data_IF_243437400621
#
_entry.id   IF_243437400621
#
_cell.length_a   1.000
_cell.length_b   1.000
_cell.length_c   1.000
_cell.angle_alpha   90.00
_cell.angle_beta   90.00
_cell.angle_gamma   90.00
#
_symmetry.space_group_name_H-M   'P 1'
#
loop_
_entity.id
_entity.type
_entity.pdbx_description
1 polymer ?
#
# COMPACT_ATOMS: atom_id res chain seq x y z
N UNK A 1 -63.71 -0.45 61.49
CA UNK A 1 -62.76 -1.17 61.17
C UNK A 1 -62.21 -0.32 59.46
N UNK A 2 -61.29 0.11 59.36
CA UNK A 2 -60.83 0.28 58.13
C UNK A 2 -59.26 -0.25 58.04
N UNK A 3 -59.26 -1.35 57.23
CA UNK A 3 -57.81 -2.10 56.31
C UNK A 3 -57.56 -1.27 55.84
N UNK A 4 -55.94 -1.11 55.51
CA UNK A 4 -55.06 -0.02 54.99
C UNK A 4 -54.33 -1.36 54.22
N UNK A 5 -54.45 -0.98 53.22
CA UNK A 5 -53.06 -2.19 52.32
C UNK A 5 -51.81 -1.11 51.67
N UNK A 6 -50.42 -2.31 52.42
CA UNK A 6 -49.95 -1.16 51.54
C UNK A 6 -49.64 -1.38 50.14
N UNK A 7 -48.84 -0.31 49.62
CA UNK A 7 -48.66 0.03 48.09
C UNK A 7 -47.31 -0.66 48.15
N UNK A 8 -46.57 -1.62 47.20
CA UNK A 8 -45.60 -2.02 47.02
C UNK A 8 -44.90 -1.16 45.77
N UNK A 9 -44.23 -0.17 46.37
CA UNK A 9 -43.44 0.17 45.13
C UNK A 9 -42.05 -0.68 43.96
N UNK A 10 -42.64 -1.01 43.22
CA UNK A 10 -41.70 -1.36 42.24
C UNK A 10 -40.35 -0.73 41.99
N UNK A 11 -39.10 -1.10 42.34
CA UNK A 11 -37.97 -0.70 41.47
C UNK A 11 -37.75 -0.19 39.93
N UNK A 12 -37.78 0.57 39.60
CA UNK A 12 -37.76 0.84 37.90
C UNK A 12 -36.25 0.68 37.85
N UNK A 13 -35.86 -1.00 37.61
CA UNK A 13 -34.40 -1.03 36.75
C UNK A 13 -34.10 -0.36 35.65
N UNK A 14 -32.98 0.54 35.77
CA UNK A 14 -32.60 1.47 34.45
C UNK A 14 -31.78 0.59 34.12
N UNK A 15 -32.16 -0.04 32.83
CA UNK A 15 -31.36 -1.12 32.02
C UNK A 15 -30.09 0.20 31.51
N UNK A 16 -28.96 0.31 31.64
CA UNK A 16 -28.09 1.06 30.68
C UNK A 16 -27.71 0.62 29.46
N UNK A 17 -28.24 1.31 28.23
CA UNK A 17 -27.88 0.81 27.13
C UNK A 17 -26.25 1.05 26.58
N UNK A 18 -25.51 0.17 26.91
CA UNK A 18 -24.30 1.26 26.37
C UNK A 18 -24.24 0.63 25.54
N UNK A 19 -24.05 1.69 24.60
CA UNK A 19 -23.88 1.70 22.80
C UNK A 19 -22.36 1.78 22.84
N UNK A 20 -21.69 0.66 22.27
CA UNK A 20 -20.21 0.17 21.94
C UNK A 20 -19.97 1.04 20.36
N UNK A 21 -19.73 2.12 20.69
CA UNK A 21 -19.35 2.72 19.58
C UNK A 21 -18.01 1.98 18.38
N UNK A 22 -18.44 1.25 17.48
CA UNK A 22 -17.52 0.62 16.43
C UNK A 22 -16.90 1.84 16.34
N UNK A 23 -15.52 2.33 16.23
CA UNK A 23 -14.50 2.93 15.78
C UNK A 23 -14.36 2.10 14.31
N UNK A 24 -15.01 2.35 13.14
CA UNK A 24 -15.01 1.92 11.50
C UNK A 24 -13.47 3.17 11.53
N UNK A 25 -12.34 1.62 11.84
CA UNK A 25 -10.61 2.77 11.14
C UNK A 25 -11.52 2.52 9.89
N UNK A 26 -10.98 3.86 9.25
CA UNK A 26 -10.66 3.69 7.80
C UNK A 26 -9.39 3.45 7.38
N UNK A 27 -8.95 2.25 7.11
CA UNK A 27 -7.63 1.54 6.33
C UNK A 27 -7.55 2.57 5.08
N UNK A 28 -6.78 3.36 5.75
CA UNK A 28 -6.13 4.49 4.47
C UNK A 28 -5.47 3.99 3.64
N UNK A 29 -5.25 3.31 2.84
CA UNK A 29 -4.10 2.72 1.80
C UNK A 29 -3.48 4.18 0.85
N UNK A 30 -2.33 4.12 1.10
CA UNK A 30 -1.38 5.33 -0.05
C UNK A 30 -1.01 4.81 -1.14
N UNK A 31 -1.73 5.24 -1.89
CA UNK A 31 -1.17 4.73 -3.46
C UNK A 31 0.09 5.70 -4.29
N UNK A 32 0.90 5.56 -4.64
CA UNK A 32 2.25 5.90 -5.39
C UNK A 32 1.81 5.72 -6.60
N UNK A 33 2.30 6.47 -7.65
CA UNK A 33 2.24 5.43 -8.76
C UNK A 33 4.32 6.24 -9.54
N UNK A 34 4.40 5.33 -10.25
CA UNK A 34 5.96 5.78 -10.85
C UNK A 34 5.93 5.70 -12.41
N UNK A 35 6.09 6.12 -13.16
CA UNK A 35 6.21 6.14 -14.87
C UNK A 35 8.00 5.44 -14.87
N UNK A 36 8.00 4.84 -15.79
CA UNK A 36 9.17 4.51 -16.31
C UNK A 36 9.59 5.17 -17.41
N UNK A 37 10.09 5.96 -17.76
CA UNK A 37 10.61 6.37 -19.48
C UNK A 37 11.61 5.89 -19.77
N UNK A 38 12.06 6.09 -21.10
CA UNK A 38 13.36 5.75 -21.61
C UNK A 38 14.46 6.14 -20.91
N UNK A 39 15.19 5.53 -19.76
CA UNK A 39 16.50 5.47 -18.85
C UNK A 39 16.16 6.60 -17.95
N UNK A 40 14.50 6.67 -17.24
CA UNK A 40 14.61 7.19 -15.88
C UNK A 40 13.15 6.61 -15.48
N UNK A 41 13.68 7.20 -14.43
CA UNK A 41 11.61 6.80 -13.26
C UNK A 41 11.39 8.25 -12.88
N UNK A 42 10.08 8.33 -13.17
CA UNK A 42 9.21 9.57 -12.78
C UNK A 42 8.24 9.60 -11.61
N UNK A 43 8.13 9.97 -10.27
CA UNK A 43 9.57 10.86 -9.53
C UNK A 43 10.70 9.62 -9.34
N UNK A 44 11.87 10.17 -9.53
CA UNK A 44 12.79 9.86 -9.66
C UNK A 44 12.82 9.55 -7.02
N UNK A 45 12.29 10.35 -6.52
CA UNK A 45 12.26 10.73 -5.19
C UNK A 45 10.30 10.16 -4.90
N UNK A 46 10.39 9.62 -3.85
CA UNK A 46 8.97 9.22 -3.79
C UNK A 46 9.12 9.52 -2.04
N UNK A 47 8.02 10.33 -0.93
CA UNK A 47 8.36 10.16 0.44
C UNK A 47 6.40 9.29 0.62
N UNK A 48 6.72 8.74 1.48
CA UNK A 48 5.37 7.92 2.16
C UNK A 48 5.38 7.75 3.68
N UNK A 49 3.91 7.76 3.85
CA UNK A 49 3.81 8.00 5.61
C UNK A 49 4.22 6.15 5.77
N UNK A 50 4.98 6.08 6.95
CA UNK A 50 5.08 4.60 7.33
C UNK A 50 3.80 4.10 7.87
N UNK A 51 4.00 2.85 8.64
CA UNK A 51 2.91 2.15 8.84
C UNK A 51 1.42 1.89 8.39
N UNK A 52 1.52 3.00 7.07
CA UNK A 52 -0.07 2.60 6.21
C UNK A 52 0.45 1.62 4.85
N UNK A 53 -0.11 1.08 4.69
CA UNK A 53 -0.55 0.63 3.40
C UNK A 53 -0.16 0.67 2.22
N UNK A 54 0.75 0.65 1.31
CA UNK A 54 1.23 1.76 0.16
C UNK A 54 1.06 0.75 -0.89
N UNK A 55 -0.12 0.59 -2.12
CA UNK A 55 0.15 0.44 -3.59
C UNK A 55 1.00 0.92 -4.29
N UNK A 56 2.20 0.85 -4.70
CA UNK A 56 3.04 0.76 -5.93
C UNK A 56 2.26 0.83 -7.23
N UNK A 57 2.34 1.57 -8.09
CA UNK A 57 2.11 1.14 -9.43
C UNK A 57 3.38 1.96 -10.56
N UNK A 58 4.12 0.91 -10.91
CA UNK A 58 4.78 1.47 -12.00
C UNK A 58 4.35 1.50 -13.40
N UNK A 59 4.07 2.16 -14.14
CA UNK A 59 3.90 2.28 -15.41
C UNK A 59 5.45 2.28 -16.55
N UNK A 60 5.45 1.66 -17.74
CA UNK A 60 6.31 2.12 -18.20
C UNK A 60 5.66 2.31 -19.68
N UNK A 61 6.16 3.63 -19.56
CA UNK A 61 5.59 4.63 -20.79
C UNK A 61 6.73 5.03 -22.34
N UNK A 62 7.98 4.32 -21.75
CA UNK A 62 9.36 4.16 -22.50
C UNK A 62 8.99 3.29 -23.44
N UNK A 63 9.76 3.24 -24.89
CA UNK A 63 9.72 2.12 -25.71
C UNK A 63 10.49 0.87 -25.91
N UNK A 64 11.17 0.71 -24.80
CA UNK A 64 11.95 -0.15 -24.62
C UNK A 64 11.29 -1.30 -22.70
N UNK A 65 12.05 -2.47 -22.46
CA UNK A 65 11.79 -2.92 -21.19
C UNK A 65 12.15 -2.34 -20.57
N UNK A 66 11.44 -2.08 -19.24
CA UNK A 66 12.52 -1.76 -18.49
C UNK A 66 11.82 -3.14 -17.32
N UNK A 67 13.03 -2.72 -16.31
CA UNK A 67 12.75 -3.50 -14.85
C UNK A 67 12.62 -2.97 -13.49
N UNK A 68 12.17 -3.44 -12.66
CA UNK A 68 11.85 -2.37 -11.35
C UNK A 68 12.34 -3.50 -10.71
N UNK A 69 13.26 -3.33 -9.57
CA UNK A 69 14.19 -4.09 -8.73
C UNK A 69 13.87 -2.86 -8.00
N UNK A 70 13.88 -3.81 -6.57
CA UNK A 70 14.04 -2.80 -5.11
C UNK A 70 13.89 -3.59 -4.18
N UNK A 71 14.16 -3.83 -2.57
CA UNK A 71 14.29 -4.12 -1.65
C UNK A 71 12.60 -3.91 -0.92
N UNK A 72 12.11 -3.09 -1.40
CA UNK A 72 10.85 -3.24 -1.22
C UNK A 72 10.03 -4.55 -1.52
N UNK A 73 10.10 -4.64 -2.87
CA UNK A 73 9.61 -6.12 -3.12
C UNK A 73 9.40 -7.55 -1.84
N UNK A 74 10.75 -7.20 -0.78
CA UNK A 74 10.50 -8.27 0.09
C UNK A 74 9.16 -8.08 1.07
N UNK A 75 8.48 -7.13 0.87
CA UNK A 75 7.29 -6.98 1.94
C UNK A 75 6.47 -6.59 1.28
N UNK A 76 6.24 -7.46 0.20
CA UNK A 76 5.02 -7.82 -0.52
C UNK A 76 4.03 -8.18 0.02
N UNK A 77 2.79 -7.98 0.36
CA UNK A 77 2.00 -8.87 1.17
C UNK A 77 1.35 -10.26 -0.15
N UNK A 78 1.45 -10.15 -1.07
CA UNK A 78 1.47 -11.32 -2.19
C UNK A 78 1.83 -11.33 -3.57
N UNK A 79 1.84 -11.85 -4.74
CA UNK A 79 2.87 -11.33 -5.51
C UNK A 79 2.26 -10.73 -6.24
N UNK A 80 3.16 -9.56 -6.57
CA UNK A 80 2.74 -8.92 -7.41
C UNK A 80 1.85 -8.93 -8.59
N UNK A 81 0.97 -7.95 -8.96
CA UNK A 81 0.12 -8.11 -10.13
C UNK A 81 0.44 -7.53 -11.48
N UNK A 82 0.79 -7.90 -12.56
CA UNK A 82 1.85 -6.90 -13.73
C UNK A 82 0.78 -8.10 -15.47
N UNK A 83 0.50 -7.46 -16.06
CA UNK A 83 0.07 -7.31 -17.61
C UNK A 83 1.16 -7.77 -18.42
N UNK A 84 2.49 -8.11 -18.13
CA UNK A 84 3.47 -8.00 -18.93
C UNK A 84 3.94 -9.29 -19.00
N UNK A 85 4.39 -9.65 -20.72
CA UNK A 85 4.89 -11.18 -20.95
C UNK A 85 6.33 -11.29 -21.08
N UNK A 86 6.72 -9.84 -20.71
CA UNK A 86 8.54 -10.03 -20.60
C UNK A 86 9.36 -10.40 -19.55
N UNK A 87 10.16 -11.32 -19.71
CA UNK A 87 11.01 -11.82 -18.69
C UNK A 87 12.11 -11.12 -18.08
N UNK A 88 11.96 -11.05 -16.85
CA UNK A 88 13.36 -10.48 -16.13
C UNK A 88 14.09 -11.14 -16.05
N UNK A 89 15.55 -10.42 -16.30
CA UNK A 89 16.84 -10.92 -16.12
C UNK A 89 17.51 -10.97 -15.01
N UNK A 90 16.81 -11.09 -13.98
CA UNK A 90 17.78 -10.77 -12.33
C UNK A 90 16.47 -10.16 -11.49
N UNK A 91 16.13 -10.43 -10.17
CA UNK A 91 15.81 -10.10 -9.33
C UNK A 91 14.82 -8.98 -9.25
N UNK A 92 14.30 -8.43 -10.39
CA UNK A 92 13.80 -6.98 -10.33
C UNK A 92 12.42 -8.11 -11.44
N UNK A 93 11.33 -7.04 -11.66
CA UNK A 93 10.27 -7.31 -11.93
C UNK A 93 9.95 -6.28 -13.86
N UNK A 94 10.08 -7.44 -14.94
CA UNK A 94 10.42 -6.91 -16.29
C UNK A 94 8.75 -6.37 -16.48
N UNK A 95 8.87 -5.04 -16.97
CA UNK A 95 7.53 -4.31 -17.61
C UNK A 95 7.82 -4.06 -19.11
N UNK A 96 6.37 -4.81 -19.44
CA UNK A 96 7.06 -4.46 -21.12
C UNK A 96 6.38 -2.76 -21.20
N UNK A 97 6.85 -1.87 -22.42
CA UNK A 97 6.37 -0.73 -23.26
C UNK A 97 4.44 -0.91 -23.17
N UNK A 98 4.02 0.21 -22.16
CA UNK A 98 2.39 0.52 -22.06
C UNK A 98 1.87 -0.27 -21.15
N UNK A 99 2.91 -1.09 -20.14
CA UNK A 99 2.09 -2.14 -19.30
C UNK A 99 2.46 -1.47 -18.24
N UNK A 100 1.82 -2.26 -16.91
CA UNK A 100 1.84 -1.93 -15.58
C UNK A 100 2.48 -2.81 -14.94
N UNK A 101 3.07 -2.97 -13.37
CA UNK A 101 3.18 -3.48 -12.26
C UNK A 101 2.98 -2.75 -11.44
N UNK A 102 1.54 -3.92 -10.50
CA UNK A 102 1.26 -3.03 -9.52
C UNK A 102 1.63 -4.31 -8.18
N UNK A 103 2.24 -3.77 -6.71
CA UNK A 103 2.35 -4.16 -5.80
C UNK A 103 2.06 -3.53 -4.90
N UNK A 104 1.42 -4.24 -3.62
CA UNK A 104 0.84 -3.74 -2.11
C UNK A 104 1.96 -4.41 -0.97
N UNK A 105 2.51 -3.45 -0.60
CA UNK A 105 2.98 -3.55 0.34
C UNK A 105 3.36 -2.83 1.53
N UNK A 106 3.77 -3.18 2.45
CA UNK A 106 3.66 -2.73 4.28
C UNK A 106 5.38 -2.58 4.63
N UNK A 107 6.40 -1.85 4.21
CA UNK A 107 7.61 -1.53 4.33
C UNK A 107 7.41 -1.26 5.48
N UNK A 108 8.65 -1.58 6.54
CA UNK A 108 9.51 -0.53 7.82
C UNK A 108 9.80 0.73 7.02
N UNK A 109 9.67 1.68 8.43
CA UNK A 109 10.57 2.94 7.51
C UNK A 109 11.98 3.07 7.29
N UNK A 110 12.40 3.78 6.36
CA UNK A 110 13.66 3.69 5.49
C UNK A 110 13.24 3.89 4.21
N UNK A 111 14.91 4.17 3.49
CA UNK A 111 15.37 4.62 2.23
C UNK A 111 15.66 3.64 1.03
N UNK A 112 14.48 3.14 -0.05
CA UNK A 112 14.17 1.86 -0.76
C UNK A 112 14.87 2.46 -2.35
N UNK A 113 15.96 2.04 -2.72
CA UNK A 113 16.18 1.94 -4.00
C UNK A 113 15.63 1.80 -4.80
N UNK A 114 15.63 2.25 -5.62
CA UNK A 114 14.75 1.03 -6.69
C UNK A 114 15.63 1.66 -8.26
N UNK A 115 15.83 0.76 -9.20
CA UNK A 115 16.81 0.40 -9.93
C UNK A 115 15.93 -0.67 -11.63
N UNK A 116 16.18 0.30 -12.55
CA UNK A 116 16.65 -0.99 -13.64
C UNK A 116 17.51 -1.42 -14.05
N UNK A 117 17.45 -3.02 -14.02
CA UNK A 117 18.86 -3.89 -13.99
C UNK A 117 19.42 -3.80 -16.03
N UNK A 118 18.47 -3.22 -16.49
CA UNK A 118 18.21 -4.03 -18.05
C UNK A 118 19.88 -3.35 -18.53
N UNK A 119 20.01 -3.95 -19.21
CA UNK A 119 21.84 -3.65 -20.08
C UNK A 119 21.58 -2.12 -20.69
N UNK A 120 22.69 -1.39 -20.57
CA UNK A 120 22.56 0.20 -21.27
C UNK A 120 21.43 1.11 -20.56
N UNK A 121 20.54 0.88 -18.94
CA UNK A 121 20.11 1.69 -18.41
C UNK A 121 20.71 1.95 -16.78
N UNK A 122 21.83 1.85 -16.65
CA UNK A 122 22.94 1.79 -15.27
C UNK A 122 21.88 3.34 -14.54
N UNK A 123 21.88 4.00 -15.05
CA UNK A 123 21.36 5.16 -14.78
C UNK A 123 20.24 5.79 -13.87
N UNK A 124 19.18 4.66 -14.15
CA UNK A 124 17.60 4.28 -14.48
C UNK A 124 17.48 4.20 -12.61
N UNK A 125 17.23 4.90 -11.78
CA UNK A 125 17.52 4.53 -10.82
C UNK A 125 16.30 5.65 -10.04
N UNK A 126 15.89 5.66 -8.80
CA UNK A 126 14.86 6.56 -7.68
C UNK A 126 14.96 6.09 -6.51
N UNK A 127 14.45 6.60 -5.24
CA UNK A 127 14.74 6.25 -4.05
C UNK A 127 12.75 6.47 -3.87
N UNK A 128 12.41 5.48 -3.25
CA UNK A 128 11.22 5.64 -2.19
C UNK A 128 11.50 5.68 -0.57
N UNK A 129 10.71 7.04 0.29
CA UNK A 129 11.10 7.30 1.74
C UNK A 129 10.27 6.85 1.87
N UNK A 130 9.72 5.87 3.21
CA UNK A 130 9.41 5.74 3.97
C UNK A 130 9.45 6.00 6.04
N UNK A 131 8.78 7.60 6.07
CA UNK A 131 8.96 8.29 7.42
C UNK A 131 7.92 8.59 8.28
#
# INVERSE_FOLDING_TARGET
MRRHTPSRRVPATIIGLSLLGIIAGCDRTQTVSITAEDFRFVPDLVRVTASTPLTLSVYNAGREVHEFDSPILMYAAKPPSQDTTAKSTGPGIAISPGQSLRIHVAPPPGAYLYICRRKGHADMTGTLIVE
#
